data_IF_540172993735
#
_entry.id   IF_540172993735
#
_cell.length_a   1.000
_cell.length_b   1.000
_cell.length_c   1.000
_cell.angle_alpha   90.00
_cell.angle_beta   90.00
_cell.angle_gamma   90.00
#
_symmetry.space_group_name_H-M   'P 1'
#
loop_
_entity.id
_entity.type
_entity.pdbx_description
1 polymer ?
#
# COMPACT_ATOMS: atom_id res chain seq x y z
N UNK A 1 -88.05 3.60 -11.85
CA UNK A 1 -87.70 2.24 -11.21
C UNK A 1 -86.36 1.64 -11.66
N UNK A 2 -85.73 1.13 -11.17
CA UNK A 2 -84.41 0.45 -11.04
C UNK A 2 -83.90 0.44 -12.99
N UNK A 3 -82.82 0.69 -13.15
CA UNK A 3 -81.32 0.39 -12.21
C UNK A 3 -80.82 -0.79 -13.07
N UNK A 4 -80.08 -0.07 -14.70
CA UNK A 4 -79.64 -1.69 -15.66
C UNK A 4 -78.06 -0.94 -15.58
N UNK A 5 -77.63 -2.04 -14.87
CA UNK A 5 -76.06 -2.55 -15.28
C UNK A 5 -75.25 -2.83 -14.40
N UNK A 6 -74.74 -4.40 -13.87
CA UNK A 6 -73.59 -5.00 -13.29
C UNK A 6 -72.88 -5.12 -14.56
N UNK A 7 -71.67 -5.63 -14.49
CA UNK A 7 -71.04 -5.42 -15.31
C UNK A 7 -70.45 -6.66 -16.45
N UNK A 8 -69.87 -6.20 -17.75
CA UNK A 8 -69.32 -7.31 -18.20
C UNK A 8 -67.46 -7.34 -17.62
N UNK A 9 -67.13 -8.52 -17.50
CA UNK A 9 -65.52 -8.69 -17.01
C UNK A 9 -64.96 -8.22 -18.39
N UNK A 10 -63.59 -7.63 -18.47
CA UNK A 10 -63.54 -7.26 -20.07
C UNK A 10 -62.16 -5.97 -19.84
N UNK A 11 -60.91 -6.73 -18.89
CA UNK A 11 -59.75 -5.54 -18.94
C UNK A 11 -59.16 -5.92 -20.52
N UNK A 12 -58.67 -4.90 -21.15
CA UNK A 12 -58.53 -4.56 -22.48
C UNK A 12 -57.24 -5.07 -22.53
N UNK A 13 -56.67 -5.76 -23.50
CA UNK A 13 -54.89 -5.27 -23.53
C UNK A 13 -54.56 -4.05 -24.05
N UNK A 14 -54.84 -3.10 -24.37
CA UNK A 14 -55.09 -1.90 -24.59
C UNK A 14 -54.80 -0.45 -23.47
N UNK A 15 -55.77 -1.34 -22.19
CA UNK A 15 -54.99 -0.63 -21.06
C UNK A 15 -54.14 -0.71 -20.05
N UNK A 16 -53.69 -2.28 -20.46
CA UNK A 16 -52.57 -2.58 -19.95
C UNK A 16 -50.83 -2.09 -20.50
N UNK A 17 -51.32 -1.61 -21.48
CA UNK A 17 -50.05 -1.34 -22.59
C UNK A 17 -50.16 0.27 -22.29
N UNK A 18 -51.00 1.00 -22.01
CA UNK A 18 -51.17 2.59 -21.41
C UNK A 18 -50.51 2.41 -20.13
N UNK A 19 -50.85 1.61 -19.31
CA UNK A 19 -49.57 1.69 -18.36
C UNK A 19 -48.15 1.15 -18.35
N UNK A 20 -47.59 0.15 -19.00
CA UNK A 20 -46.43 0.19 -19.63
C UNK A 20 -45.72 1.09 -20.08
N UNK A 21 -46.37 2.31 -20.51
CA UNK A 21 -45.77 3.74 -20.86
C UNK A 21 -45.51 4.52 -20.02
N UNK A 22 -45.29 4.09 -18.63
CA UNK A 22 -45.11 5.17 -17.39
C UNK A 22 -43.76 4.71 -16.48
N UNK A 23 -43.39 3.32 -16.77
CA UNK A 23 -41.96 2.92 -16.52
C UNK A 23 -41.26 1.98 -16.86
N UNK A 24 -40.86 2.89 -18.32
CA UNK A 24 -39.57 2.37 -18.80
C UNK A 24 -38.03 2.74 -18.52
N UNK A 25 -37.64 2.26 -17.56
CA UNK A 25 -35.79 2.50 -17.96
C UNK A 25 -34.49 2.92 -16.96
N UNK A 26 -35.17 3.22 -15.84
CA UNK A 26 -33.97 3.91 -14.90
C UNK A 26 -33.88 3.65 -13.48
N UNK A 27 -34.68 2.04 -13.22
CA UNK A 27 -34.08 1.98 -12.08
C UNK A 27 -33.58 0.15 -11.80
N UNK A 28 -33.97 -0.52 -13.28
CA UNK A 28 -33.11 -1.66 -12.90
C UNK A 28 -31.64 -1.57 -13.15
N UNK A 29 -31.16 -0.51 -13.82
CA UNK A 29 -29.67 -0.65 -14.23
C UNK A 29 -28.46 0.05 -13.35
N UNK A 30 -29.83 0.62 -12.45
CA UNK A 30 -28.96 1.34 -10.74
C UNK A 30 -28.08 -0.07 -10.02
N UNK A 31 -28.59 -1.18 -9.87
CA UNK A 31 -28.27 -2.18 -9.26
C UNK A 31 -27.30 -3.57 -9.79
N UNK A 32 -26.97 -2.94 -11.20
CA UNK A 32 -26.28 -3.80 -11.50
C UNK A 32 -24.84 -2.83 -11.90
N UNK A 33 -24.44 -1.71 -11.36
CA UNK A 33 -23.32 -1.35 -11.53
C UNK A 33 -22.71 -1.11 -10.52
N UNK A 34 -22.83 -1.76 -9.14
CA UNK A 34 -22.31 -1.69 -7.92
C UNK A 34 -21.53 -2.75 -7.75
N UNK A 35 -21.00 -3.67 -8.28
CA UNK A 35 -19.83 -4.79 -7.85
C UNK A 35 -18.56 -5.08 -9.05
N UNK A 36 -18.01 -3.76 -9.38
CA UNK A 36 -16.77 -3.56 -9.96
C UNK A 36 -15.61 -3.67 -8.63
N UNK A 37 -15.85 -4.29 -7.63
CA UNK A 37 -14.32 -4.05 -6.70
C UNK A 37 -13.35 -3.93 -7.50
N UNK A 38 -12.60 -3.17 -6.96
CA UNK A 38 -11.18 -2.89 -8.03
C UNK A 38 -10.24 -4.35 -7.62
N UNK A 39 -10.61 -5.08 -8.07
CA UNK A 39 -9.91 -6.25 -7.53
C UNK A 39 -8.20 -5.98 -7.66
N UNK A 40 -7.73 -5.05 -7.67
CA UNK A 40 -6.23 -4.21 -8.02
C UNK A 40 -5.20 -4.14 -6.83
N UNK A 41 -6.01 -3.43 -6.23
CA UNK A 41 -5.42 -2.37 -5.00
C UNK A 41 -5.61 -3.30 -3.52
N UNK A 42 -4.80 -4.16 -3.31
CA UNK A 42 -4.74 -4.97 -1.71
C UNK A 42 -4.30 -4.07 -1.04
N UNK A 43 -5.05 -3.54 0.41
CA UNK A 43 -4.40 -2.81 1.30
C UNK A 43 -3.13 -3.72 2.22
N UNK A 44 -2.33 -2.64 2.26
CA UNK A 44 -1.47 -2.97 3.42
C UNK A 44 -1.83 -3.42 4.95
N UNK A 45 -1.44 -4.50 5.06
CA UNK A 45 -2.04 -5.19 6.51
C UNK A 45 -1.10 -5.46 7.25
N UNK A 46 -1.50 -5.85 8.57
CA UNK A 46 -0.27 -5.98 9.22
C UNK A 46 0.41 -7.47 9.00
N UNK A 47 1.65 -8.01 9.07
CA UNK A 47 2.58 -8.66 8.35
C UNK A 47 2.26 -9.96 9.30
N UNK A 48 1.97 -11.12 8.54
CA UNK A 48 2.57 -12.34 9.02
C UNK A 48 3.82 -12.40 9.84
N UNK A 49 4.17 -13.49 11.12
CA UNK A 49 5.68 -13.30 11.42
C UNK A 49 6.73 -13.77 10.66
N UNK A 50 6.53 -14.34 9.42
CA UNK A 50 7.84 -14.91 8.70
C UNK A 50 7.74 -13.86 7.67
N UNK A 51 6.39 -13.38 6.81
CA UNK A 51 7.20 -12.07 6.30
C UNK A 51 7.79 -11.15 7.02
N UNK A 52 7.69 -10.59 8.45
CA UNK A 52 7.83 -9.70 9.33
C UNK A 52 9.80 -9.76 8.96
N UNK A 53 9.87 -11.64 9.82
CA UNK A 53 11.12 -12.08 9.75
C UNK A 53 12.24 -11.74 8.21
N UNK A 54 11.53 -11.66 7.59
CA UNK A 54 12.22 -11.87 6.22
C UNK A 54 12.67 -10.43 5.97
N UNK A 55 11.83 -9.49 5.82
CA UNK A 55 11.61 -8.01 5.22
C UNK A 55 13.05 -7.58 6.14
N UNK A 56 12.47 -7.86 7.61
CA UNK A 56 13.71 -7.60 8.85
C UNK A 56 14.99 -7.90 8.40
N UNK A 57 15.26 -8.92 8.17
CA UNK A 57 16.57 -9.12 7.99
C UNK A 57 17.00 -9.19 6.62
N UNK A 58 16.17 -8.73 5.84
CA UNK A 58 16.16 -8.00 4.17
C UNK A 58 17.26 -6.36 4.83
N UNK A 59 16.58 -5.81 5.67
CA UNK A 59 16.99 -4.52 6.28
C UNK A 59 18.06 -4.69 6.85
N UNK A 60 18.33 -5.31 8.24
CA UNK A 60 19.31 -6.18 8.96
C UNK A 60 20.67 -5.97 7.96
N UNK A 61 20.41 -6.67 7.26
CA UNK A 61 21.72 -6.96 5.73
C UNK A 61 22.27 -6.24 5.22
N UNK A 62 20.81 -4.69 4.79
CA UNK A 62 21.89 -3.74 4.29
C UNK A 62 22.44 -2.87 4.96
N UNK A 63 21.67 -2.46 6.42
CA UNK A 63 22.19 -1.35 7.39
C UNK A 63 23.76 -2.17 8.16
N UNK A 64 23.78 -3.50 7.72
CA UNK A 64 25.12 -3.92 8.66
C UNK A 64 25.85 -3.69 7.04
N UNK A 65 25.96 -4.22 5.90
CA UNK A 65 26.72 -3.77 4.72
C UNK A 65 26.88 -2.43 5.07
N UNK A 66 25.71 -1.38 4.95
CA UNK A 66 26.79 -0.16 5.60
C UNK A 66 27.44 0.13 6.50
N UNK A 67 27.39 -0.33 7.44
CA UNK A 67 27.80 -0.07 8.47
C UNK A 67 29.65 -0.50 8.22
N UNK A 68 29.77 -1.95 7.53
CA UNK A 68 30.82 -2.46 7.46
C UNK A 68 31.63 -1.56 5.83
N UNK A 69 31.11 -0.34 5.45
CA UNK A 69 31.58 -0.28 4.19
C UNK A 69 31.15 -0.81 2.89
N UNK A 70 30.92 -1.93 2.80
CA UNK A 70 30.40 -2.40 1.48
C UNK A 70 29.26 -2.13 1.33
N UNK A 71 29.54 -1.52 0.07
CA UNK A 71 28.27 -0.94 -0.43
C UNK A 71 27.56 -1.42 -1.89
N UNK A 72 28.88 -2.01 -2.06
CA UNK A 72 28.56 -3.61 -3.19
C UNK A 72 27.09 -4.12 -2.82
N UNK A 73 28.24 -4.95 -1.75
CA UNK A 73 27.03 -5.41 -0.68
C UNK A 73 25.44 -5.05 -0.27
N UNK A 74 25.60 -3.97 -0.28
CA UNK A 74 24.20 -3.02 0.39
C UNK A 74 23.42 -2.73 -0.78
N UNK A 75 23.67 -2.67 -1.99
CA UNK A 75 23.07 -2.61 -3.06
C UNK A 75 22.62 -3.59 -3.27
N UNK A 76 23.79 -4.77 -3.61
CA UNK A 76 22.41 -6.09 -3.70
C UNK A 76 21.39 -6.50 -2.91
N UNK A 77 20.91 -5.84 -1.94
CA UNK A 77 19.39 -5.87 -1.57
C UNK A 77 18.20 -4.61 -1.99
N UNK A 78 18.96 -3.69 -2.84
CA UNK A 78 18.23 -2.78 -3.46
C UNK A 78 17.36 -3.50 -4.76
N UNK A 79 16.24 -2.88 -4.99
CA UNK A 79 15.20 -3.24 -6.07
C UNK A 79 15.75 -3.08 -7.39
N UNK A 80 15.77 -4.19 -8.15
CA UNK A 80 15.88 -3.87 -9.80
C UNK A 80 15.77 -2.92 -10.24
N UNK A 81 15.06 -2.18 -10.01
CA UNK A 81 14.02 -0.61 -10.74
C UNK A 81 15.32 0.15 -9.74
N UNK A 82 15.98 0.19 -9.13
CA UNK A 82 17.01 1.31 -7.96
C UNK A 82 18.63 0.64 -8.89
N UNK A 83 18.32 -0.53 -8.93
CA UNK A 83 20.01 -1.01 -9.44
C UNK A 83 19.84 -0.72 -10.98
N UNK A 84 18.97 -0.52 -12.07
CA UNK A 84 19.01 -0.02 -13.27
C UNK A 84 19.43 1.45 -13.16
N UNK A 85 19.04 2.37 -12.18
CA UNK A 85 18.64 4.05 -12.18
C UNK A 85 20.48 4.06 -11.61
N UNK A 86 21.09 3.15 -10.75
CA UNK A 86 22.33 3.91 -10.41
C UNK A 86 23.76 2.93 -10.57
N UNK A 87 24.90 3.38 -10.39
CA UNK A 87 25.76 2.61 -10.41
C UNK A 87 26.38 2.55 -8.58
N UNK A 88 26.41 1.38 -8.25
CA UNK A 88 26.98 1.06 -7.03
C UNK A 88 27.74 2.51 -6.54
N UNK A 89 28.75 3.58 -7.10
CA UNK A 89 29.33 4.35 -6.65
C UNK A 89 28.44 5.59 -6.55
N UNK A 90 27.17 5.43 -7.51
CA UNK A 90 26.54 6.58 -7.66
C UNK A 90 25.41 6.38 -6.06
N UNK A 91 25.10 5.31 -6.12
CA UNK A 91 23.99 4.55 -5.19
C UNK A 91 25.13 4.65 -3.66
N UNK A 92 26.20 4.36 -3.40
CA UNK A 92 26.53 4.69 -2.49
C UNK A 92 27.53 6.80 -1.79
N UNK A 93 27.04 7.66 -2.86
CA UNK A 93 27.22 8.79 -3.24
C UNK A 93 25.85 9.27 -2.50
N UNK A 94 24.92 8.50 -3.10
CA UNK A 94 23.53 8.87 -3.03
C UNK A 94 23.09 9.29 -1.33
N UNK A 95 23.57 7.85 -0.91
CA UNK A 95 23.03 7.27 0.51
C UNK A 95 23.65 7.57 1.65
N UNK A 96 25.68 8.38 0.64
CA UNK A 96 26.02 9.36 2.53
C UNK A 96 25.66 10.58 2.43
N UNK A 97 25.46 11.29 1.49
CA UNK A 97 25.26 12.98 1.06
C UNK A 97 23.46 13.06 1.48
N UNK A 98 22.80 11.95 1.07
CA UNK A 98 21.07 12.04 1.47
C UNK A 98 20.74 11.54 2.77
N UNK A 99 21.27 10.72 3.24
CA UNK A 99 21.32 9.79 4.05
C UNK A 99 22.09 9.70 4.98
N UNK A 100 23.07 10.66 5.53
CA UNK A 100 24.10 10.66 6.32
C UNK A 100 23.71 9.38 7.69
N UNK A 101 22.77 9.62 8.50
CA UNK A 101 21.71 9.38 9.57
C UNK A 101 22.16 7.55 9.52
N UNK A 102 21.97 7.08 8.43
CA UNK A 102 21.61 5.89 8.05
C UNK A 102 22.72 5.39 7.30
N UNK A 103 23.49 5.79 6.98
CA UNK A 103 25.21 5.59 6.33
C UNK A 103 26.20 4.95 7.55
N UNK A 104 25.44 6.33 8.51
CA UNK A 104 26.21 6.29 10.05
C UNK A 104 25.46 6.15 11.19
N UNK A 105 24.57 4.70 11.11
CA UNK A 105 23.71 4.52 12.56
C UNK A 105 24.40 3.80 13.24
N UNK A 106 23.67 4.32 14.71
CA UNK A 106 24.55 3.65 16.09
C UNK A 106 23.28 2.81 16.17
N UNK A 107 21.90 2.97 16.42
CA UNK A 107 21.03 2.07 16.80
C UNK A 107 20.03 2.20 15.88
N UNK A 108 18.94 1.40 15.73
CA UNK A 108 18.26 1.19 14.36
C UNK A 108 17.07 0.10 15.80
N UNK A 109 16.11 0.60 15.59
CA UNK A 109 14.40 -0.44 16.18
C UNK A 109 13.40 -0.20 14.81
N UNK A 110 13.37 -1.76 14.89
CA UNK A 110 12.13 -1.80 13.75
C UNK A 110 10.83 -2.22 14.10
N UNK A 111 9.85 -0.44 13.68
CA UNK A 111 8.53 -0.69 14.59
C UNK A 111 7.71 -2.15 13.68
N UNK A 112 6.33 -1.70 13.07
CA UNK A 112 5.35 -2.71 12.66
C UNK A 112 6.31 -2.71 10.88
N UNK A 113 6.14 -4.24 10.52
CA UNK A 113 5.84 -4.21 9.14
C UNK A 113 4.24 -4.81 8.25
N UNK A 114 3.94 -4.07 7.14
CA UNK A 114 2.41 -4.36 7.03
C UNK A 114 3.13 -4.52 5.69
N UNK A 115 2.10 -5.58 4.93
CA UNK A 115 2.71 -5.92 3.55
C UNK A 115 1.17 -6.08 3.02
N UNK A 116 1.03 -6.71 1.60
CA UNK A 116 -0.20 -7.12 0.95
C UNK A 116 0.58 -8.34 -0.20
N UNK A 117 1.77 -9.05 0.58
CA UNK A 117 2.01 -10.49 -0.27
C UNK A 117 2.95 -9.51 -1.43
N UNK A 118 2.57 -9.18 -1.73
CA UNK A 118 3.33 -7.70 -3.20
C UNK A 118 4.39 -6.71 -2.95
N UNK A 119 4.12 -5.81 -1.95
CA UNK A 119 4.81 -4.64 -1.27
C UNK A 119 4.97 -5.13 0.17
N UNK A 120 5.58 -4.33 0.90
CA UNK A 120 6.03 -4.66 2.43
C UNK A 120 6.33 -2.98 2.69
N UNK A 121 5.65 -2.27 4.06
CA UNK A 121 6.01 -1.27 4.23
C UNK A 121 6.73 -1.06 5.71
N UNK A 122 7.82 -0.61 6.04
CA UNK A 122 8.36 -0.78 7.59
C UNK A 122 8.88 0.31 8.18
N UNK A 123 8.62 0.80 9.10
CA UNK A 123 8.57 1.92 10.17
C UNK A 123 9.69 1.63 10.52
N UNK A 124 11.17 2.42 10.68
CA UNK A 124 12.36 2.08 11.55
C UNK A 124 12.94 3.56 12.15
N UNK A 125 13.15 3.74 13.43
CA UNK A 125 13.77 4.40 14.07
C UNK A 125 15.42 4.33 13.94
N UNK A 126 15.90 5.31 13.60
CA UNK A 126 17.92 5.78 13.49
C UNK A 126 18.28 6.45 14.41
N UNK A 127 19.00 5.96 14.86
CA UNK A 127 19.66 6.77 15.79
C UNK A 127 21.22 6.98 15.60
N UNK A 128 21.38 8.47 15.28
CA UNK A 128 22.86 8.79 14.66
C UNK A 128 23.56 9.26 15.79
N UNK A 129 24.54 9.68 15.41
CA UNK A 129 25.65 10.42 16.82
C UNK A 129 25.06 11.60 17.26
N UNK A 130 25.74 11.71 18.63
CA UNK A 130 24.49 12.68 19.63
C UNK A 130 23.54 12.57 20.27
N UNK A 131 22.90 11.25 19.89
CA UNK A 131 21.55 10.28 20.39
C UNK A 131 20.47 11.28 19.45
N UNK A 132 20.88 11.95 18.54
CA UNK A 132 19.56 12.49 17.78
C UNK A 132 18.87 11.00 16.84
N UNK A 133 17.39 11.23 17.31
CA UNK A 133 16.83 9.56 16.57
C UNK A 133 15.97 10.31 14.99
N UNK A 134 16.21 9.95 14.15
CA UNK A 134 15.30 10.11 13.12
C UNK A 134 14.39 8.72 13.03
N UNK A 135 12.90 9.05 11.98
CA UNK A 135 12.24 8.11 11.56
C UNK A 135 12.58 7.82 10.01
N UNK A 136 12.35 6.87 9.87
CA UNK A 136 12.03 6.07 8.23
C UNK A 136 11.05 5.56 7.93
N UNK A 137 10.93 5.52 6.66
CA UNK A 137 9.70 4.17 6.13
C UNK A 137 10.71 3.60 5.01
N UNK A 138 10.79 2.07 5.35
CA UNK A 138 11.17 1.73 4.17
C UNK A 138 10.52 1.20 3.00
N UNK A 139 10.65 1.24 2.17
CA UNK A 139 9.21 0.38 1.28
C UNK A 139 10.00 -0.70 0.46
N UNK A 140 9.62 -1.57 0.37
CA UNK A 140 9.84 -2.76 -0.18
C UNK A 140 9.05 -4.01 -1.42
N UNK A 141 9.45 -4.21 -1.83
CA UNK A 141 8.80 -4.89 -3.03
C UNK A 141 9.34 -6.28 -3.65
N UNK A 142 8.18 -7.27 -3.66
CA UNK A 142 8.71 -8.37 -3.64
C UNK A 142 8.86 -9.16 -5.49
N UNK A 143 9.99 -9.43 -5.65
CA UNK A 143 10.68 -9.67 -6.84
C UNK A 143 10.89 -11.28 -6.87
N UNK A 144 10.25 -11.71 -7.48
CA UNK A 144 10.26 -13.26 -7.72
C UNK A 144 9.92 -13.92 -6.19
N UNK A 145 11.21 -14.38 -5.67
CA UNK A 145 11.00 -15.07 -4.19
C UNK A 145 11.47 -14.15 -3.13
N UNK A 146 12.22 -12.95 -3.38
CA UNK A 146 12.64 -12.25 -1.99
C UNK A 146 12.10 -11.05 -2.16
N UNK A 147 12.38 -10.60 -1.09
CA UNK A 147 11.94 -8.75 -1.30
C UNK A 147 13.32 -7.98 -1.14
N UNK A 148 12.78 -6.96 -1.92
CA UNK A 148 13.88 -5.99 -2.31
C UNK A 148 13.72 -4.25 -1.86
N UNK A 149 14.41 -3.83 -1.27
CA UNK A 149 14.20 -2.65 -0.84
C UNK A 149 14.32 -0.95 -2.07
N UNK A 150 12.73 -0.75 -2.30
CA UNK A 150 12.74 0.10 -3.72
C UNK A 150 12.81 0.86 -3.39
N UNK A 151 12.55 1.89 -1.81
CA UNK A 151 13.05 3.04 -1.10
C UNK A 151 13.12 3.42 0.32
N UNK A 152 13.53 4.58 0.11
CA UNK A 152 13.14 5.11 1.83
C UNK A 152 13.19 6.28 1.68
N UNK A 153 11.69 6.54 2.55
CA UNK A 153 11.19 8.02 3.15
C UNK A 153 11.81 8.84 4.51
N UNK A 154 12.47 10.15 4.79
CA UNK A 154 12.03 9.94 6.42
C UNK A 154 10.55 10.41 6.76
N UNK A 155 10.62 10.16 7.75
CA UNK A 155 8.77 10.30 8.26
C UNK A 155 9.17 11.95 9.54
N UNK A 156 8.38 13.05 8.88
CA UNK A 156 8.61 14.17 9.84
C UNK A 156 6.90 14.56 10.23
N UNK A 157 6.34 14.63 10.95
CA UNK A 157 6.78 14.67 12.34
C UNK A 157 7.03 13.02 12.71
N UNK A 158 7.20 12.53 14.05
CA UNK A 158 7.60 11.60 14.51
C UNK A 158 6.34 10.56 15.00
N UNK A 159 6.04 9.04 14.60
CA UNK A 159 5.08 8.44 14.32
C UNK A 159 4.29 8.87 15.81
N UNK A 160 5.46 9.01 16.93
CA UNK A 160 4.25 8.91 18.15
C UNK A 160 3.87 10.16 18.28
N UNK A 161 3.94 11.57 17.58
CA UNK A 161 3.55 12.82 17.52
C UNK A 161 2.22 12.85 16.47
N UNK A 162 1.92 11.91 15.87
CA UNK A 162 1.08 12.37 14.83
C UNK A 162 -0.14 11.06 15.50
N UNK A 163 0.08 10.23 16.35
CA UNK A 163 -1.03 9.70 17.35
C UNK A 163 -1.76 10.69 18.44
N UNK A 164 -1.10 11.61 18.71
CA UNK A 164 -1.20 12.63 19.84
C UNK A 164 -2.06 14.24 19.40
N UNK A 165 -2.32 13.86 17.89
CA UNK A 165 -3.32 14.68 17.02
C UNK A 165 -4.52 14.74 16.83
N UNK A 166 -4.99 13.46 17.34
CA UNK A 166 -6.50 12.90 16.68
C UNK A 166 -7.35 12.35 17.83
#
# INVERSE_FOLDING_TARGET
>A
MSDSSRPPCGFSSAEFLSLLRAMSLPFAVCLLFFLVTPAGIQPLQRSSVAVRQQVIGVLEAQLTAFRDGDYERAYSFAASSLQQQFTVAAFERMVKEGYPIIAYWRAVSFGEVQDNGREAVVQISVQGRGRRTRFFRYLLIREASAWRISGVEEINPSPAAQGQLA
#
